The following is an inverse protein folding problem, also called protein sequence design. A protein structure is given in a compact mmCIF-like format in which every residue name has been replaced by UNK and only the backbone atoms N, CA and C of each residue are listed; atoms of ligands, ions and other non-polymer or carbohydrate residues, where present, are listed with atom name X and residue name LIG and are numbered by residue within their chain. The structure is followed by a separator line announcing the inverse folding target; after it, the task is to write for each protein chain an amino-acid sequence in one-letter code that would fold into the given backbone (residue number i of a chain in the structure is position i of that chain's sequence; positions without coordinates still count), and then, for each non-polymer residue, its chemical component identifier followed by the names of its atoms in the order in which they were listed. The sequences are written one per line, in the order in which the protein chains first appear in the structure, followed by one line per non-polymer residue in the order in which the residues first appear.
data_IF_684646065207
#
_entry.id   IF_684646065207
#
_cell.length_a   1.000
_cell.length_b   1.000
_cell.length_c   1.000
_cell.angle_alpha   90.00
_cell.angle_beta   90.00
_cell.angle_gamma   90.00
#
_symmetry.space_group_name_H-M   'P 1'
#
loop_
_entity.id
_entity.type
_entity.pdbx_description
1 polymer ?
#
# COMPACT_ATOMS: atom_id res chain seq x y z
N UNK A 1 -8.54 5.54 18.01
CA UNK A 1 -9.13 6.01 16.63
C UNK A 1 -7.52 6.05 16.02
N UNK A 2 -7.89 5.65 14.83
CA UNK A 2 -6.32 5.78 13.84
C UNK A 2 -6.28 6.85 13.36
N UNK A 3 -5.51 7.69 12.48
CA UNK A 3 -4.53 8.70 11.37
C UNK A 3 -5.23 8.26 10.52
N UNK A 4 -5.02 8.96 9.05
CA UNK A 4 -4.74 8.15 7.61
C UNK A 4 -4.12 7.19 6.93
N UNK A 5 -2.64 7.59 7.99
CA UNK A 5 -1.47 6.69 7.72
C UNK A 5 -1.78 5.77 8.94
N UNK A 6 -2.72 5.38 9.33
CA UNK A 6 -2.99 4.10 10.20
C UNK A 6 -2.10 3.58 11.82
N UNK A 7 -1.85 5.05 12.06
CA UNK A 7 -1.58 4.97 13.59
C UNK A 7 -1.91 5.50 14.53
N UNK A 8 -2.31 4.66 15.57
CA UNK A 8 -3.04 4.84 16.69
C UNK A 8 -2.44 6.04 17.18
N UNK A 9 -4.00 6.60 17.13
CA UNK A 9 -3.68 8.31 17.53
C UNK A 9 -4.55 8.64 19.06
N UNK A 10 -5.14 7.65 19.78
CA UNK A 10 -6.34 7.52 20.69
C UNK A 10 -6.77 6.22 21.14
N UNK A 11 -6.87 6.15 22.16
CA UNK A 11 -7.46 5.28 22.97
C UNK A 11 -8.54 5.19 24.04
N UNK A 12 -9.46 5.21 24.16
CA UNK A 12 -11.01 5.76 25.20
C UNK A 12 -10.77 5.38 26.72
N UNK A 13 -10.40 6.13 27.20
CA UNK A 13 -10.07 5.97 28.76
C UNK A 13 -8.08 5.62 28.89
N UNK A 14 -7.14 5.85 27.80
CA UNK A 14 -5.82 5.37 27.75
C UNK A 14 -5.27 5.24 29.10
N UNK A 15 -4.72 6.66 30.12
CA UNK A 15 -4.06 6.94 31.06
C UNK A 15 -5.22 6.34 32.55
N UNK A 16 -6.43 5.96 32.57
CA UNK A 16 -6.78 5.10 33.49
C UNK A 16 -6.80 3.65 32.68
N UNK A 17 -7.24 2.51 31.75
CA UNK A 17 -7.25 1.49 31.90
C UNK A 17 -6.56 0.95 30.90
N UNK A 18 -5.63 1.94 30.10
CA UNK A 18 -3.93 1.37 29.44
C UNK A 18 -2.85 2.12 29.28
N UNK A 19 -2.59 2.65 30.70
CA UNK A 19 -1.51 3.16 30.77
C UNK A 19 -0.16 2.99 31.03
N UNK A 20 -0.13 2.32 30.30
CA UNK A 20 1.56 1.23 29.58
C UNK A 20 1.03 0.84 28.36
N UNK A 21 0.13 1.41 27.86
CA UNK A 21 0.09 1.05 26.01
C UNK A 21 0.76 2.16 25.36
N UNK A 22 2.02 1.56 25.13
CA UNK A 22 2.54 2.46 23.99
C UNK A 22 2.35 2.04 22.36
N UNK A 23 1.35 3.30 22.10
CA UNK A 23 0.49 3.54 21.04
C UNK A 23 1.31 3.41 19.95
N UNK A 24 2.59 3.02 19.48
CA UNK A 24 3.40 3.53 18.33
C UNK A 24 3.45 2.01 17.71
N UNK A 25 3.44 0.86 19.00
CA UNK A 25 3.56 -0.39 18.94
C UNK A 25 2.13 -1.45 18.39
N UNK A 26 1.11 -0.43 18.16
CA UNK A 26 -0.20 -0.99 18.43
C UNK A 26 -0.59 -0.62 16.84
N UNK A 27 0.11 -0.01 16.13
CA UNK A 27 -0.72 -0.06 14.75
C UNK A 27 -0.80 -1.40 14.16
N UNK A 28 -1.88 -1.23 13.54
CA UNK A 28 -2.06 -2.51 12.28
C UNK A 28 -0.58 -2.82 11.48
N UNK A 29 -0.20 -4.07 10.93
CA UNK A 29 1.08 -4.23 10.52
C UNK A 29 1.09 -3.66 9.23
N UNK A 30 1.82 -2.53 8.92
CA UNK A 30 2.50 -2.02 7.30
C UNK A 30 3.35 -2.37 6.34
N UNK A 31 2.71 -2.27 5.43
CA UNK A 31 3.00 -2.63 3.96
C UNK A 31 4.03 -1.76 3.56
N UNK A 32 5.37 -1.93 3.13
CA UNK A 32 6.04 -1.20 1.86
C UNK A 32 5.44 -1.06 0.76
N UNK A 33 5.17 0.25 0.49
CA UNK A 33 4.22 0.51 -0.83
C UNK A 33 5.10 1.52 -1.51
N UNK A 34 5.38 0.75 -2.92
CA UNK A 34 6.06 1.31 -3.79
C UNK A 34 5.18 1.69 -5.50
N UNK A 35 5.36 2.50 -5.95
CA UNK A 35 4.98 2.94 -7.36
C UNK A 35 5.63 2.66 -8.70
N UNK A 36 4.61 2.17 -9.58
CA UNK A 36 5.30 1.97 -11.30
C UNK A 36 4.69 2.13 -11.65
N UNK A 37 4.85 3.62 -12.54
CA UNK A 37 4.10 4.29 -13.24
C UNK A 37 2.82 4.49 -13.31
N UNK A 38 1.86 4.92 -11.98
CA UNK A 38 0.68 4.73 -11.69
C UNK A 38 0.23 3.58 -10.82
N UNK A 39 0.66 2.72 -11.23
CA UNK A 39 -0.01 1.56 -11.07
C UNK A 39 0.77 1.78 -8.97
N UNK A 40 0.24 1.47 -7.98
CA UNK A 40 0.43 0.87 -6.93
C UNK A 40 0.70 -0.16 -6.43
N UNK A 41 1.81 -1.08 -5.71
CA UNK A 41 2.43 -1.98 -5.34
C UNK A 41 2.54 -2.35 -3.95
N UNK A 42 2.20 -3.02 -3.21
CA UNK A 42 2.69 -3.41 -1.68
C UNK A 42 3.82 -4.95 -1.18
N UNK A 43 4.16 -4.78 -0.56
CA UNK A 43 4.67 -5.85 0.02
C UNK A 43 5.16 -5.96 1.44
N UNK A 44 4.52 -6.64 2.21
CA UNK A 44 4.70 -6.99 3.40
C UNK A 44 5.89 -7.28 4.14
N UNK A 45 6.96 -7.94 2.93
CA UNK A 45 8.17 -8.60 3.72
C UNK A 45 9.43 -7.86 3.73
N UNK A 46 9.99 -7.07 4.63
CA UNK A 46 10.88 -6.29 4.55
C UNK A 46 12.65 -6.80 4.09
N UNK A 47 12.56 -7.79 3.74
CA UNK A 47 13.56 -8.56 3.14
C UNK A 47 13.59 -8.90 1.55
N UNK A 48 12.55 -8.66 1.45
CA UNK A 48 12.43 -8.18 -0.40
C UNK A 48 12.63 -7.72 -0.81
N UNK A 49 13.26 -7.71 -2.51
CA UNK A 49 14.12 -6.31 -3.55
C UNK A 49 12.74 -5.66 -3.13
N UNK A 50 13.13 -4.26 -3.87
CA UNK A 50 12.14 -2.84 -4.11
C UNK A 50 11.78 -3.62 -5.67
N UNK A 51 10.06 -2.72 -5.91
CA UNK A 51 9.72 -3.05 -6.36
C UNK A 51 10.17 -2.97 -7.95
N UNK A 52 11.29 -1.78 -8.73
CA UNK A 52 12.07 -1.84 -9.85
C UNK A 52 12.90 -2.91 -9.62
N UNK A 53 13.54 -3.54 -8.86
CA UNK A 53 14.67 -5.27 -9.40
C UNK A 53 13.02 -6.35 -9.56
N UNK A 54 12.19 -5.99 -8.31
CA UNK A 54 11.06 -6.82 -8.77
C UNK A 54 10.33 -6.96 -10.02
N UNK A 55 10.10 -6.33 -10.51
CA UNK A 55 9.55 -6.00 -11.98
C UNK A 55 10.45 -6.42 -12.58
N UNK A 56 12.19 -6.02 -12.57
CA UNK A 56 13.15 -6.64 -13.21
C UNK A 56 12.97 -6.17 -14.83
N UNK A 57 12.93 -7.18 -15.98
CA UNK A 57 13.04 -6.94 -17.44
C UNK A 57 10.90 -7.05 -17.99
N UNK A 58 10.60 -7.30 -16.94
CA UNK A 58 8.98 -7.44 -17.03
C UNK A 58 8.55 -5.96 -18.12
N UNK A 59 9.37 -4.92 -16.77
CA UNK A 59 8.87 -3.17 -17.35
C UNK A 59 9.02 -2.92 -18.29
N UNK A 60 9.76 -2.92 -19.43
CA UNK A 60 10.05 -3.36 -20.66
C UNK A 60 8.49 -3.99 -21.47
N UNK A 61 7.66 -4.63 -20.80
CA UNK A 61 6.24 -4.24 -21.68
C UNK A 61 5.39 -3.78 -21.08
N UNK A 62 5.47 -3.98 -19.77
CA UNK A 62 4.53 -2.44 -18.93
C UNK A 62 4.74 -1.46 -19.72
N UNK A 63 5.89 -0.63 -19.97
CA UNK A 63 6.11 0.45 -20.69
C UNK A 63 4.95 0.75 -21.98
N UNK A 64 4.71 -0.31 -22.55
CA UNK A 64 3.82 -0.21 -24.15
C UNK A 64 2.41 0.18 -23.41
N UNK A 65 2.04 -0.21 -22.13
CA UNK A 65 0.75 0.55 -21.54
C UNK A 65 0.88 1.83 -21.06
N UNK A 66 1.66 1.51 -19.96
CA UNK A 66 1.95 2.96 -18.93
C UNK A 66 2.68 3.93 -19.39
N UNK A 67 3.52 3.54 -20.43
CA UNK A 67 4.55 4.95 -20.69
C UNK A 67 3.85 5.50 -22.32
N UNK A 68 3.15 5.50 -22.46
CA UNK A 68 2.52 5.74 -24.09
C UNK A 68 3.28 7.28 -24.31
N UNK A 69 2.61 7.80 -23.37
CA UNK A 69 2.97 9.46 -23.28
C UNK A 69 3.43 10.24 -21.82
N UNK A 70 3.85 11.37 -21.93
CA UNK A 70 4.60 12.18 -21.14
C UNK A 70 3.43 12.69 -19.94
N UNK A 71 2.31 12.21 -20.16
CA UNK A 71 1.12 12.68 -19.18
C UNK A 71 0.72 11.48 -18.34
N UNK A 72 1.52 10.13 -18.54
CA UNK A 72 0.97 8.82 -17.66
C UNK A 72 -0.54 8.24 -18.25
N UNK A 73 -0.97 7.63 -17.12
CA UNK A 73 -2.07 7.46 -17.16
C UNK A 73 -2.82 7.25 -16.47
N UNK A 74 -4.31 7.73 -16.20
CA UNK A 74 -5.68 7.41 -14.96
C UNK A 74 -6.41 6.36 -15.43
N UNK A 75 -6.89 6.21 -14.36
CA UNK A 75 -8.07 5.36 -14.21
C UNK A 75 -9.08 5.62 -14.08
N UNK A 76 -9.92 5.64 -15.18
CA UNK A 76 -11.75 5.90 -15.04
C UNK A 76 -12.78 5.38 -13.82
N UNK A 77 -12.74 6.25 -13.22
CA UNK A 77 -13.78 5.59 -11.17
C UNK A 77 -14.28 4.46 -11.96
N UNK A 78 -14.19 3.54 -11.31
CA UNK A 78 -15.11 2.49 -11.07
C UNK A 78 -14.45 1.05 -10.70
N UNK A 79 -14.52 0.03 -9.54
CA UNK A 79 -13.92 -1.22 -9.66
C UNK A 79 -15.01 -2.36 -9.54
N UNK A 80 -15.01 -3.02 -11.16
CA UNK A 80 -16.01 -4.16 -10.91
C UNK A 80 -15.76 -5.39 -10.26
N UNK A 81 -16.54 -6.13 -9.39
CA UNK A 81 -16.24 -6.83 -8.46
C UNK A 81 -17.24 -7.73 -8.55
N UNK A 82 -16.90 -9.38 -8.63
CA UNK A 82 -17.32 -9.92 -8.83
C UNK A 82 -16.73 -11.48 -8.15
N UNK A 83 -17.12 -13.09 -8.33
CA UNK A 83 -16.95 -13.94 -7.64
C UNK A 83 -17.17 -15.08 -8.87
N UNK A 84 -15.90 -15.99 -8.95
CA UNK A 84 -15.64 -16.97 -9.44
C UNK A 84 -15.36 -18.16 -8.33
N UNK A 85 -16.41 -19.15 -8.68
CA UNK A 85 -15.70 -20.58 -7.61
C UNK A 85 -15.02 -21.54 -8.16
N UNK A 86 -13.68 -21.37 -8.93
CA UNK A 86 -12.76 -22.06 -9.57
C UNK A 86 -11.78 -22.72 -8.38
#
# INVERSE_FOLDING_TARGET
AYNTGGDLVSVPFKDRAFPDLDMEQWGPLQARVETYKGLIFANWDADAPDLDTYLGDAKFYMDHMLDRTEAGTVAIPGIQKWVIPC
#
